data_IF_276595822404
#
_entry.id   IF_276595822404
#
_cell.length_a   1.000
_cell.length_b   1.000
_cell.length_c   1.000
_cell.angle_alpha   90.00
_cell.angle_beta   90.00
_cell.angle_gamma   90.00
#
_symmetry.space_group_name_H-M   'P 1'
#
loop_
_entity.id
_entity.type
_entity.pdbx_description
1 polymer ?
#
# COMPACT_ATOMS: atom_id res chain seq x y z
N UNK A 1 -4.29 15.36 3.37
CA UNK A 1 -4.06 14.62 2.09
C UNK A 1 -5.10 13.06 2.14
N UNK A 2 -5.87 12.86 0.88
CA UNK A 2 -6.52 12.15 0.84
C UNK A 2 -6.25 10.89 0.70
N UNK A 3 -6.91 9.65 1.53
CA UNK A 3 -6.20 8.42 1.57
C UNK A 3 -7.61 7.76 1.16
N UNK A 4 -7.57 7.04 0.44
CA UNK A 4 -7.85 5.77 -0.28
C UNK A 4 -7.78 4.61 0.08
N UNK A 5 -8.01 3.71 0.62
CA UNK A 5 -8.14 2.40 1.73
C UNK A 5 -8.87 1.19 1.08
N UNK A 6 -8.76 0.27 0.65
CA UNK A 6 -9.19 -0.85 0.66
C UNK A 6 -8.95 -2.11 1.03
N UNK A 7 -9.78 -3.60 1.73
CA UNK A 7 -8.52 -4.37 2.10
C UNK A 7 -9.63 -5.57 1.05
N UNK A 8 -9.06 -6.55 0.12
CA UNK A 8 -9.86 -7.28 -0.86
C UNK A 8 -9.50 -9.19 -0.13
N UNK A 9 -10.54 -9.18 0.66
CA UNK A 9 -10.53 -10.54 1.38
C UNK A 9 -10.20 -11.81 0.26
N UNK A 10 -10.83 -11.88 -0.67
CA UNK A 10 -10.63 -13.10 -1.48
C UNK A 10 -9.27 -13.35 -2.27
N UNK A 11 -8.77 -12.50 -2.37
CA UNK A 11 -6.96 -12.17 -3.05
C UNK A 11 -6.30 -11.76 -2.27
N UNK A 12 -6.39 -11.58 -0.79
CA UNK A 12 -5.36 -11.10 0.56
C UNK A 12 -4.74 -10.27 -0.37
N UNK A 13 -5.04 -8.91 -0.14
CA UNK A 13 -4.54 -7.94 -0.61
C UNK A 13 -5.41 -6.32 0.08
N UNK A 14 -4.53 -5.50 -0.13
CA UNK A 14 -4.96 -4.10 0.33
C UNK A 14 -4.53 -2.74 -1.15
N UNK A 15 -5.15 -2.23 -0.78
CA UNK A 15 -4.25 -0.77 -2.08
C UNK A 15 -4.80 0.22 -0.58
N UNK A 16 -3.70 1.16 -0.79
CA UNK A 16 -3.95 2.49 -0.12
C UNK A 16 -3.20 3.51 -1.03
N UNK A 17 -4.08 4.83 -1.20
CA UNK A 17 -3.73 5.95 -2.25
C UNK A 17 -2.97 7.29 -1.68
N UNK A 18 -2.15 7.92 -1.84
CA UNK A 18 -1.67 9.23 -1.84
C UNK A 18 -0.40 8.95 0.03
N UNK A 19 0.53 7.56 -0.28
CA UNK A 19 1.58 7.14 0.40
C UNK A 19 2.43 7.17 -0.19
N UNK A 20 3.41 7.50 0.60
CA UNK A 20 4.95 7.13 0.54
C UNK A 20 5.62 5.85 0.16
N UNK A 21 6.88 5.16 -0.51
CA UNK A 21 7.11 3.97 -0.81
C UNK A 21 7.42 3.53 0.49
N UNK A 22 7.90 4.70 1.19
CA UNK A 22 8.50 3.85 2.89
C UNK A 22 7.94 3.17 3.60
N UNK A 23 6.57 3.35 3.61
CA UNK A 23 4.97 2.16 3.37
C UNK A 23 5.54 0.76 3.41
N UNK A 24 6.09 0.21 2.69
CA UNK A 24 6.35 -0.85 1.55
C UNK A 24 7.07 -1.87 2.79
N UNK A 25 7.75 -0.49 3.58
CA UNK A 25 8.86 -1.46 4.54
C UNK A 25 8.13 -1.92 5.44
N UNK A 26 6.96 -2.17 6.18
CA UNK A 26 6.31 -2.86 6.88
C UNK A 26 5.75 -4.35 6.30
N UNK A 27 5.87 -4.24 5.11
CA UNK A 27 5.14 -5.53 3.95
C UNK A 27 6.36 -6.70 3.96
N UNK A 28 7.92 -5.70 3.61
CA UNK A 28 9.36 -6.52 3.49
C UNK A 28 9.78 -6.93 4.80
N UNK A 29 9.53 -5.98 5.71
CA UNK A 29 10.11 -6.88 6.78
C UNK A 29 10.50 -8.39 7.18
N UNK A 30 11.52 -9.08 7.59
CA UNK A 30 11.80 -10.90 7.39
C UNK A 30 11.54 -11.60 6.22
N UNK A 31 11.66 -10.83 5.05
CA UNK A 31 10.95 -11.80 4.18
C UNK A 31 12.07 -11.40 3.13
N UNK A 32 12.09 -12.61 2.20
CA UNK A 32 13.19 -12.70 0.81
C UNK A 32 11.92 -12.61 -0.08
N UNK A 33 12.61 -11.74 -0.82
CA UNK A 33 12.24 -10.69 -1.72
C UNK A 33 13.04 -10.36 -3.37
N UNK A 34 12.56 -9.69 -4.27
CA UNK A 34 13.41 -9.42 -5.47
C UNK A 34 12.56 -7.94 -6.07
N UNK A 35 13.28 -6.94 -6.15
CA UNK A 35 12.84 -5.76 -6.68
C UNK A 35 12.97 -6.15 -8.51
N UNK A 36 11.71 -6.08 -9.10
CA UNK A 36 11.76 -6.90 -10.69
C UNK A 36 11.62 -5.41 -11.39
N UNK A 37 10.81 -4.13 -11.08
CA UNK A 37 10.60 -3.07 -11.43
C UNK A 37 11.12 -1.92 -10.66
N UNK A 38 11.71 -1.45 -10.97
CA UNK A 38 12.52 -0.21 -10.23
C UNK A 38 12.53 1.27 -11.35
N UNK A 39 11.63 1.90 -11.03
CA UNK A 39 11.69 3.63 -12.15
C UNK A 39 11.60 4.57 -10.88
N UNK A 40 12.25 5.54 -11.57
CA UNK A 40 12.78 6.62 -10.09
C UNK A 40 13.01 8.02 -11.63
N UNK A 41 12.93 9.07 -10.73
CA UNK A 41 13.01 10.83 -11.99
C UNK A 41 14.48 11.31 -11.64
N UNK A 42 15.17 10.89 -12.88
CA UNK A 42 16.67 11.81 -12.74
C UNK A 42 16.34 12.96 -13.73
N UNK A 43 16.56 13.98 -13.23
CA UNK A 43 16.59 15.15 -14.34
C UNK A 43 14.98 15.50 -14.46
N UNK A 44 13.81 15.24 -13.63
CA UNK A 44 12.45 15.46 -14.54
C UNK A 44 12.42 14.03 -15.91
N UNK A 45 13.19 13.25 -15.96
CA UNK A 45 12.53 12.14 -16.88
C UNK A 45 12.83 11.03 -16.42
N UNK A 46 11.61 9.83 -16.32
CA UNK A 46 11.55 8.52 -15.97
C UNK A 46 12.87 7.72 -16.13
N UNK A 47 13.27 7.09 -15.04
CA UNK A 47 14.38 6.42 -15.96
C UNK A 47 14.31 4.67 -15.26
N UNK A 48 14.61 3.47 -15.47
CA UNK A 48 14.73 2.50 -15.09
C UNK A 48 15.81 2.47 -13.87
N UNK A 49 16.03 2.20 -13.40
CA UNK A 49 16.98 2.05 -12.19
C UNK A 49 18.25 0.97 -12.07
N UNK A 50 17.30 -0.32 -12.27
CA UNK A 50 17.79 -1.74 -12.37
C UNK A 50 18.56 -1.92 -13.86
N UNK A 51 19.52 -2.76 -13.77
CA UNK A 51 20.53 -3.15 -15.31
C UNK A 51 19.61 -4.14 -16.13
N UNK A 52 19.34 -3.39 -17.14
CA UNK A 52 18.39 -4.12 -18.40
C UNK A 52 18.60 -5.42 -18.47
N UNK A 53 19.95 -6.02 -18.42
CA UNK A 53 20.50 -7.12 -19.04
C UNK A 53 20.57 -8.24 -17.68
N UNK A 54 20.10 -7.75 -16.49
CA UNK A 54 20.89 -8.99 -14.89
C UNK A 54 19.49 -9.11 -14.69
N UNK A 55 19.46 -10.46 -14.28
CA UNK A 55 18.47 -10.71 -13.74
C UNK A 55 18.03 -10.43 -12.26
N UNK A 56 17.18 -10.25 -11.76
CA UNK A 56 16.37 -9.72 -10.50
C UNK A 56 16.82 -10.88 -9.12
N UNK A 57 17.80 -10.34 -8.58
CA UNK A 57 18.41 -11.07 -7.61
C UNK A 57 17.13 -10.97 -6.34
N UNK A 58 17.38 -12.23 -5.86
CA UNK A 58 16.92 -12.50 -4.59
C UNK A 58 17.67 -12.35 -3.42
N UNK A 59 17.07 -11.15 -2.38
CA UNK A 59 17.35 -10.88 -1.20
C UNK A 59 17.07 -11.61 -0.21
N UNK A 60 17.85 -12.60 0.48
CA UNK A 60 17.61 -13.66 1.94
C UNK A 60 18.41 -13.39 2.65
N UNK A 61 18.74 -12.42 2.97
CA UNK A 61 19.61 -12.09 4.05
C UNK A 61 19.81 -10.82 4.33
N UNK A 62 20.13 -10.65 5.14
CA UNK A 62 20.37 -8.96 5.71
C UNK A 62 19.30 -8.16 5.58
N UNK A 63 18.34 -8.18 5.52
CA UNK A 63 17.16 -8.10 4.76
C UNK A 63 16.64 -6.54 5.43
N UNK A 64 17.26 -6.23 6.59
CA UNK A 64 16.90 -4.82 7.52
C UNK A 64 18.06 -3.45 6.34
N UNK A 65 19.35 -4.03 6.22
CA UNK A 65 19.94 -3.20 5.14
C UNK A 65 19.99 -2.86 4.15
N UNK A 66 18.93 -3.93 3.09
CA UNK A 66 18.64 -3.99 1.83
C UNK A 66 17.01 -3.06 1.35
N UNK A 67 16.52 -3.45 2.98
CA UNK A 67 15.05 -2.32 3.01
C UNK A 67 15.86 -1.25 3.41
N UNK A 68 16.52 -0.85 3.84
CA UNK A 68 17.31 0.55 4.02
C UNK A 68 18.39 1.04 3.25
N UNK A 69 18.63 0.57 2.07
CA UNK A 69 19.47 0.94 1.39
C UNK A 69 18.29 1.18 0.27
N UNK A 70 17.19 0.83 -0.24
CA UNK A 70 15.92 0.52 -1.29
C UNK A 70 15.86 2.10 -1.14
N UNK A 71 15.43 2.39 0.48
CA UNK A 71 14.23 3.69 1.38
C UNK A 71 15.41 4.89 0.72
N UNK A 72 16.69 4.16 1.31
CA UNK A 72 17.44 5.90 1.15
C UNK A 72 17.73 6.07 -0.08
N UNK A 73 17.70 5.46 -1.09
CA UNK A 73 18.04 5.66 -2.32
C UNK A 73 16.55 6.49 -3.40
N UNK A 74 15.71 6.22 -2.46
CA UNK A 74 14.48 6.62 -2.82
C UNK A 74 14.18 8.01 -2.19
N UNK A 75 15.03 8.39 -1.32
CA UNK A 75 15.14 9.86 -0.98
C UNK A 75 16.01 10.72 -2.07
N UNK A 76 16.78 10.00 -2.46
CA UNK A 76 17.47 10.72 -3.43
C UNK A 76 17.67 10.55 -4.91
N UNK A 77 16.61 10.22 -5.31
CA UNK A 77 15.96 9.60 -6.30
C UNK A 77 14.51 9.05 -6.54
N UNK A 78 13.33 9.86 -6.28
CA UNK A 78 12.14 9.28 -5.72
C UNK A 78 11.66 8.37 -6.80
N UNK A 79 11.18 7.21 -6.52
CA UNK A 79 10.64 6.30 -6.95
C UNK A 79 9.07 6.91 -7.46
N UNK A 80 9.00 6.24 -8.86
CA UNK A 80 7.78 6.52 -9.29
C UNK A 80 6.70 5.40 -9.88
N UNK A 81 7.45 4.34 -9.73
CA UNK A 81 7.15 2.59 -9.73
C UNK A 81 7.95 2.03 -9.34
N UNK A 82 7.51 0.97 -8.58
CA UNK A 82 8.19 -0.45 -7.87
C UNK A 82 7.25 -1.42 -7.91
N UNK A 83 8.26 -2.39 -8.29
CA UNK A 83 7.53 -4.24 -7.99
C UNK A 83 8.52 -4.63 -7.65
N UNK A 84 7.59 -5.50 -6.32
CA UNK A 84 8.67 -6.35 -5.78
C UNK A 84 8.05 -7.69 -5.93
N UNK A 85 8.62 -8.75 -5.80
CA UNK A 85 8.02 -9.91 -5.57
C UNK A 85 8.38 -10.66 -4.24
N UNK A 86 7.83 -11.58 -3.68
CA UNK A 86 7.80 -12.10 -2.58
C UNK A 86 7.99 -13.78 -2.38
N UNK A 87 8.77 -14.20 -2.04
CA UNK A 87 9.61 -15.74 -2.19
C UNK A 87 8.45 -16.76 -1.89
N UNK A 88 7.40 -16.61 -0.73
CA UNK A 88 6.31 -17.28 -0.71
C UNK A 88 5.03 -16.69 -1.02
N UNK A 89 5.34 -15.81 -2.27
CA UNK A 89 4.30 -15.49 -2.84
C UNK A 89 3.35 -14.54 -2.65
N UNK A 90 3.01 -13.75 -3.46
CA UNK A 90 1.99 -11.97 -3.58
C UNK A 90 3.36 -11.36 -4.15
N UNK A 91 3.00 -9.82 -3.66
CA UNK A 91 3.79 -8.86 -4.47
C UNK A 91 3.50 -7.19 -3.78
N UNK A 92 4.39 -6.22 -3.65
CA UNK A 92 4.20 -5.23 -3.50
C UNK A 92 4.32 -4.46 -4.56
N UNK A 93 3.11 -3.54 -5.79
CA UNK A 93 3.77 -2.55 -6.39
C UNK A 93 3.18 -1.00 -5.64
N UNK A 94 4.67 -0.62 -6.00
CA UNK A 94 4.19 0.96 -5.55
C UNK A 94 4.26 2.18 -6.75
N UNK A 95 3.25 2.87 -7.42
CA UNK A 95 2.76 3.68 -8.74
C UNK A 95 1.82 4.87 -8.11
N UNK A 96 2.20 5.89 -8.72
CA UNK A 96 1.41 7.26 -8.50
C UNK A 96 0.99 7.72 -6.77
N UNK A 97 2.01 7.35 -6.23
CA UNK A 97 1.82 8.12 -4.73
C UNK A 97 0.38 6.53 -4.36
N UNK A 98 0.64 5.10 -4.99
CA UNK A 98 -0.11 4.53 -4.31
C UNK A 98 0.39 3.21 -4.06
N UNK A 99 0.31 2.51 -2.43
CA UNK A 99 0.66 1.27 -2.56
C UNK A 99 -0.50 0.41 -3.10
N UNK A 100 -0.09 -1.05 -3.52
CA UNK A 100 -0.75 -1.82 -3.60
C UNK A 100 0.11 -3.55 -2.88
N UNK A 101 -0.33 -3.53 -1.93
CA UNK A 101 -0.03 -5.37 -1.56
C UNK A 101 -0.52 -6.37 -1.34
N UNK A 102 -0.32 -7.23 -2.49
CA UNK A 102 -0.92 -8.59 -1.89
C UNK A 102 0.10 -9.48 -1.26
N UNK A 103 -0.51 -10.45 -0.27
CA UNK A 103 0.20 -11.22 0.89
C UNK A 103 0.04 -12.47 0.37
N UNK A 104 1.10 -13.49 1.24
CA UNK A 104 1.04 -14.69 0.80
C UNK A 104 -0.55 -15.55 1.27
N UNK A 105 -1.45 -16.18 0.83
CA UNK A 105 -2.65 -16.76 1.83
C UNK A 105 -2.17 -17.77 2.49
N UNK A 106 -3.27 -17.31 3.60
CA UNK A 106 -3.18 -17.54 5.24
C UNK A 106 -1.26 -17.03 5.85
N UNK A 107 -1.21 -15.92 5.59
CA UNK A 107 -0.35 -14.91 6.03
C UNK A 107 -1.13 -13.63 6.45
N UNK A 108 -1.00 -13.84 7.54
CA UNK A 108 -1.47 -12.34 8.46
C UNK A 108 -0.99 -10.80 7.94
N UNK A 109 -1.36 -10.78 7.30
CA UNK A 109 -1.72 -9.32 6.28
C UNK A 109 -2.24 -7.93 7.61
N UNK A 110 -3.21 -8.56 8.31
CA UNK A 110 -4.26 -7.62 9.27
C UNK A 110 -3.26 -6.56 10.05
N UNK A 111 -2.63 -7.51 11.24
CA UNK A 111 -1.86 -7.09 11.72
C UNK A 111 -0.48 -5.75 11.24
N UNK A 112 -0.59 -6.11 9.85
CA UNK A 112 0.62 -5.04 9.04
C UNK A 112 0.03 -3.80 8.47
N UNK A 113 -1.65 -4.53 7.89
CA UNK A 113 -1.99 -3.00 7.75
C UNK A 113 -2.32 -2.23 8.62
N UNK A 114 -3.10 -2.89 10.04
CA UNK A 114 -3.57 -1.91 11.28
C UNK A 114 -2.03 -1.55 11.74
N UNK A 115 -0.58 -1.84 11.55
CA UNK A 115 0.24 -1.11 11.38
C UNK A 115 0.38 0.64 11.03
N UNK A 116 0.09 0.03 9.47
CA UNK A 116 0.13 0.78 8.53
C UNK A 116 -0.73 2.10 9.13
N UNK A 117 -1.71 1.80 8.81
CA UNK A 117 -3.02 2.52 9.01
C UNK A 117 -2.85 3.82 10.61
N UNK A 118 -2.49 3.46 11.40
CA UNK A 118 -1.91 3.74 13.17
C UNK A 118 -0.88 4.77 12.61
N UNK A 119 0.30 4.19 12.02
CA UNK A 119 1.37 5.47 11.51
C UNK A 119 0.71 6.48 10.57
N UNK A 120 -0.61 6.18 10.04
CA UNK A 120 -1.12 7.32 8.81
C UNK A 120 -1.73 8.05 9.94
N UNK A 121 -1.86 7.64 11.71
CA UNK A 121 -2.93 8.49 12.06
C UNK A 121 -4.90 8.35 12.12
N UNK A 122 -4.77 6.64 11.54
CA UNK A 122 -5.80 6.32 11.98
C UNK A 122 -6.07 5.00 12.77
N UNK A 123 -7.00 5.69 14.17
CA UNK A 123 -6.77 4.76 15.29
C UNK A 123 -7.61 4.16 15.37
N UNK A 124 -8.70 4.34 15.03
CA UNK A 124 -9.76 3.08 14.56
C UNK A 124 -9.21 2.13 13.47
N UNK A 125 -8.30 1.75 13.46
CA UNK A 125 -7.66 0.74 12.33
C UNK A 125 -8.03 -1.03 12.07
N UNK A 126 -8.23 -1.22 13.36
CA UNK A 126 -8.86 -2.16 13.47
C UNK A 126 -10.34 -2.51 12.98
N UNK A 127 -11.14 -1.36 13.33
CA UNK A 127 -12.42 -1.16 12.61
C UNK A 127 -12.83 -0.99 11.06
N UNK A 128 -12.00 0.12 10.51
CA UNK A 128 -11.32 0.30 9.41
C UNK A 128 -11.44 -1.00 8.61
N UNK A 129 -10.31 -2.28 8.92
CA UNK A 129 -9.76 -3.23 8.18
C UNK A 129 -11.31 -4.53 8.15
N UNK A 130 -11.57 -4.13 9.34
CA UNK A 130 -13.33 -4.79 9.12
C UNK A 130 -14.12 -4.78 8.44
N UNK A 131 -14.52 -2.88 8.46
CA UNK A 131 -15.16 -2.48 7.95
C UNK A 131 -14.88 -2.69 5.49
N UNK A 132 -13.44 -2.33 5.63
CA UNK A 132 -13.47 -2.48 4.17
C UNK A 132 -13.49 -4.41 3.73
N UNK A 133 -12.78 -5.26 4.76
CA UNK A 133 -13.28 -6.85 4.46
C UNK A 133 -14.52 -7.25 4.40
N UNK A 134 -15.66 -6.42 4.86
CA UNK A 134 -17.13 -6.96 4.33
C UNK A 134 -17.97 -5.86 2.85
N UNK A 135 -17.03 -4.76 2.67
CA UNK A 135 -17.21 -3.79 1.77
C UNK A 135 -16.01 -3.49 0.96
N UNK A 136 -16.24 -4.50 -0.66
CA UNK A 136 -15.02 -4.40 -0.87
C UNK A 136 -14.70 -3.29 -1.77
N UNK A 137 -14.02 -2.70 -1.91
CA UNK A 137 -14.11 -1.30 -2.41
C UNK A 137 -12.87 -0.42 -2.01
N UNK A 138 -12.50 0.39 -3.23
CA UNK A 138 -11.55 1.54 -2.02
C UNK A 138 -12.49 2.68 -1.14
N UNK A 139 -11.95 3.27 -0.61
CA UNK A 139 -13.11 3.77 0.72
C UNK A 139 -12.06 5.15 1.49
N UNK A 140 -12.85 6.15 0.87
CA UNK A 140 -11.92 7.55 1.61
C UNK A 140 -12.18 7.47 2.95
N UNK A 141 -10.87 7.29 3.48
CA UNK A 141 -10.46 7.62 4.96
C UNK A 141 -10.42 8.65 5.50
N UNK A 142 -10.72 9.58 5.36
CA UNK A 142 -10.80 11.31 5.54
C UNK A 142 -11.72 11.47 6.34
N UNK A 143 -12.75 10.21 6.73
CA UNK A 143 -14.32 10.39 7.33
C UNK A 143 -13.70 10.02 8.69
N UNK A 144 -12.26 9.06 9.07
CA UNK A 144 -12.45 8.70 10.05
C UNK A 144 -10.60 9.35 11.19
N UNK A 145 -9.91 9.70 9.98
CA UNK A 145 -8.78 10.34 10.60
C UNK A 145 -8.47 11.10 12.35
N UNK A 146 -7.37 10.35 13.09
CA UNK A 146 -7.52 10.99 14.48
C UNK A 146 -8.86 10.62 15.26
N UNK A 147 -9.73 9.71 14.81
CA UNK A 147 -10.62 9.18 15.60
C UNK A 147 -10.49 7.82 16.07
N UNK A 148 -10.75 7.88 17.53
CA UNK A 148 -10.72 6.78 18.22
C UNK A 148 -12.36 5.89 18.24
N UNK A 149 -11.62 4.10 18.65
CA UNK A 149 -12.62 3.50 18.05
C UNK A 149 -14.09 4.12 18.55
N UNK A 150 -14.26 4.52 19.67
CA UNK A 150 -15.38 5.09 20.54
C UNK A 150 -15.75 6.16 20.30
N UNK A 151 -15.31 6.91 19.31
CA UNK A 151 -15.71 8.41 18.52
C UNK A 151 -16.40 8.24 17.60
N UNK A 152 -16.23 6.56 16.98
CA UNK A 152 -16.99 5.97 15.16
C UNK A 152 -18.49 6.54 16.00
N UNK A 153 -19.37 6.72 14.79
CA UNK A 153 -20.62 6.92 15.03
C UNK A 153 -21.30 6.20 13.40
N UNK A 154 -21.31 7.32 12.72
CA UNK A 154 -21.82 7.15 11.30
C UNK A 154 -20.88 7.35 9.99
N UNK A 155 -19.26 7.24 10.26
CA UNK A 155 -18.74 7.57 9.52
C UNK A 155 -18.48 6.56 8.60
N UNK A 156 -18.47 4.83 9.14
CA UNK A 156 -18.59 3.97 7.71
C UNK A 156 -19.35 3.98 7.06
N UNK A 157 -20.73 4.34 7.45
CA UNK A 157 -21.93 4.71 6.99
C UNK A 157 -21.83 5.22 5.48
N UNK A 158 -21.05 6.92 6.21
CA UNK A 158 -20.76 7.91 5.36
C UNK A 158 -19.53 7.43 4.25
N UNK A 159 -18.67 6.56 4.71
CA UNK A 159 -17.63 6.04 3.91
C UNK A 159 -18.32 5.23 2.46
N UNK A 160 -19.03 4.42 3.17
CA UNK A 160 -19.52 3.73 2.31
C UNK A 160 -20.47 3.88 1.16
N UNK A 161 -21.59 5.12 1.66
CA UNK A 161 -22.43 5.92 0.85
C UNK A 161 -22.01 6.60 -0.15
N UNK A 162 -20.20 7.30 0.04
CA UNK A 162 -19.64 7.87 -0.88
C UNK A 162 -19.01 7.10 -2.02
N UNK A 163 -18.39 5.60 -1.55
CA UNK A 163 -18.11 5.04 -2.62
C UNK A 163 -19.51 4.53 -3.33
N UNK A 164 -19.99 4.41 -2.67
CA UNK A 164 -21.74 4.14 -3.89
C UNK A 164 -21.90 5.20 -4.64
N UNK A 165 -21.63 6.16 -3.88
CA UNK A 165 -21.68 7.28 -5.38
C UNK A 165 -21.17 7.97 -6.15
N UNK A 166 -19.62 7.33 -5.65
CA UNK A 166 -18.65 7.78 -6.81
C UNK A 166 -19.11 6.33 -7.78
N UNK A 167 -19.10 5.40 -7.09
CA UNK A 167 -19.32 4.32 -8.32
C UNK A 167 -20.49 4.28 -8.80
N UNK A 168 -22.17 4.71 -8.82
CA UNK A 168 -23.08 5.03 -9.41
C UNK A 168 -22.91 6.66 -10.44
N UNK A 169 -22.00 7.21 -9.50
CA UNK A 169 -21.86 8.30 -10.97
C UNK A 169 -21.03 7.79 -11.50
N UNK A 170 -21.15 7.84 -13.12
CA UNK A 170 -20.31 8.09 -14.71
C UNK A 170 -19.07 8.99 -14.35
N UNK A 171 -18.65 9.22 -13.13
CA UNK A 171 -17.43 10.45 -13.20
C UNK A 171 -16.18 10.18 -14.04
N UNK A 172 -16.28 9.03 -14.61
CA UNK A 172 -15.66 8.68 -15.91
C UNK A 172 -15.94 9.07 -17.24
N UNK A 173 -17.04 9.31 -17.81
CA UNK A 173 -17.90 9.73 -18.69
C UNK A 173 -17.70 11.34 -19.51
N UNK A 174 -16.85 12.15 -19.11
CA UNK A 174 -16.13 12.89 -19.53
C UNK A 174 -15.29 13.60 -19.64
#
# INVERSE_FOLDING_TARGET
MIHFFGYFKETNHIGISSVGFEKAAIFLRNRDFRVVELFGLKKNEEVNLLYEDEEPLWITQDHHSEIHSLLSENWYTPYTHVKIELADGGDINYSAASLYVKYPDGEDIKSKTIMLLETMGYYAAEMIFDFCAENPDMHLLEFVIGMEPEDITDEFDRMKSHTEYINNEEYLKN
#
